data_IF_555163628742
#
_entry.id   IF_555163628742
#
_cell.length_a   1.000
_cell.length_b   1.000
_cell.length_c   1.000
_cell.angle_alpha   90.00
_cell.angle_beta   90.00
_cell.angle_gamma   90.00
#
_symmetry.space_group_name_H-M   'P 1'
#
loop_
_entity.id
_entity.type
_entity.pdbx_description
1 polymer ?
#
# COMPACT_ATOMS: atom_id res chain seq x y z
N UNK A 1 1.71 -3.31 18.80
CA UNK A 1 1.12 -2.04 17.85
C UNK A 1 -0.89 -1.82 18.24
N UNK A 2 -1.25 -0.86 18.83
CA UNK A 2 -2.89 -1.26 18.98
C UNK A 2 -3.35 -1.26 17.66
N UNK A 3 -4.33 -2.71 17.48
CA UNK A 3 -5.27 -2.91 16.53
C UNK A 3 -5.49 -2.13 15.06
N UNK A 4 -6.06 -1.05 15.76
CA UNK A 4 -6.80 0.02 15.23
C UNK A 4 -5.64 0.71 13.96
N UNK A 5 -4.44 0.29 13.94
CA UNK A 5 -3.52 1.43 13.75
C UNK A 5 -3.46 0.65 12.17
N UNK A 6 -2.98 -0.67 12.49
CA UNK A 6 -2.75 -1.78 11.30
C UNK A 6 -4.03 -1.67 10.57
N UNK A 7 -5.10 -1.86 10.85
CA UNK A 7 -6.34 -2.01 10.32
C UNK A 7 -6.70 -0.67 9.16
N UNK A 8 -6.47 0.43 9.39
CA UNK A 8 -5.96 1.72 8.87
C UNK A 8 -5.63 1.91 7.83
N UNK A 9 -3.95 1.04 8.11
CA UNK A 9 -2.85 0.98 6.78
C UNK A 9 -3.25 0.38 5.58
N UNK A 10 -3.94 -1.05 6.15
CA UNK A 10 -4.57 -1.83 5.09
C UNK A 10 -5.59 -1.50 4.48
N UNK A 11 -6.79 -0.67 5.13
CA UNK A 11 -7.63 -0.08 3.98
C UNK A 11 -7.10 0.89 3.07
N UNK A 12 -6.27 2.29 3.73
CA UNK A 12 -5.60 3.13 2.58
C UNK A 12 -4.86 2.34 1.75
N UNK A 13 -4.16 1.42 2.15
CA UNK A 13 -3.43 0.60 0.77
C UNK A 13 -3.87 -0.54 -0.02
N UNK A 14 -5.46 -0.51 0.63
CA UNK A 14 -6.54 -1.33 -0.91
C UNK A 14 -6.89 -0.41 -1.57
N UNK A 15 -7.49 0.82 -0.67
CA UNK A 15 -7.83 2.03 -1.70
C UNK A 15 -6.72 2.83 -2.42
N UNK A 16 -5.73 2.62 -2.41
CA UNK A 16 -4.41 3.33 -3.96
C UNK A 16 -4.44 2.35 -4.25
N UNK A 17 -4.55 0.78 -4.22
CA UNK A 17 -4.32 -0.77 -5.72
C UNK A 17 -5.36 0.00 -6.19
N UNK A 18 -6.85 -0.13 -5.86
CA UNK A 18 -8.16 0.11 -6.54
C UNK A 18 -7.78 1.50 -7.45
N UNK A 19 -7.57 2.13 -7.31
CA UNK A 19 -7.49 3.75 -7.67
C UNK A 19 -5.92 3.49 -8.72
N UNK A 20 -5.38 2.92 -8.47
CA UNK A 20 -4.01 2.40 -9.74
C UNK A 20 -4.40 1.59 -10.83
N UNK A 21 -5.44 0.96 -10.50
CA UNK A 21 -5.48 -0.15 -11.30
C UNK A 21 -6.62 0.49 -12.17
N UNK A 22 -7.33 1.25 -11.76
CA UNK A 22 -8.39 1.78 -12.57
C UNK A 22 -7.85 3.15 -13.36
N UNK A 23 -6.73 2.97 -12.89
CA UNK A 23 -6.25 3.97 -13.98
C UNK A 23 -5.01 3.74 -14.70
N UNK A 24 -4.73 2.88 -14.88
CA UNK A 24 -3.39 2.10 -15.29
C UNK A 24 -2.22 2.21 -14.87
N UNK A 25 -2.05 2.64 -13.71
CA UNK A 25 -0.95 3.50 -13.02
C UNK A 25 -0.28 2.39 -12.25
N UNK A 26 1.10 3.33 -12.31
CA UNK A 26 2.17 2.43 -11.33
C UNK A 26 2.48 3.09 -10.63
N UNK A 27 3.09 2.63 -9.12
CA UNK A 27 3.40 3.27 -7.90
C UNK A 27 4.76 3.44 -7.51
N UNK A 28 5.84 4.08 -7.24
CA UNK A 28 6.81 4.02 -6.89
C UNK A 28 7.20 5.00 -5.46
N UNK A 29 8.41 4.17 -4.77
CA UNK A 29 8.05 4.73 -3.12
C UNK A 29 9.79 4.84 -2.95
N UNK A 30 10.15 6.18 -2.52
CA UNK A 30 11.82 6.06 -1.79
C UNK A 30 11.41 7.01 -0.40
N UNK A 31 11.77 6.07 0.41
CA UNK A 31 11.31 6.35 1.82
C UNK A 31 12.76 6.60 2.69
N UNK A 32 12.81 6.77 3.36
CA UNK A 32 14.07 7.22 4.24
C UNK A 32 13.07 7.08 5.80
N UNK A 33 12.84 8.17 6.69
CA UNK A 33 12.63 7.87 8.33
C UNK A 33 11.04 6.54 8.50
N UNK A 34 10.73 6.36 7.23
CA UNK A 34 9.29 5.64 6.98
C UNK A 34 9.62 3.71 7.07
N UNK A 35 11.42 3.57 7.14
CA UNK A 35 11.95 2.64 7.20
C UNK A 35 11.68 1.61 6.18
N UNK A 36 10.61 1.99 4.48
CA UNK A 36 10.07 0.69 4.08
C UNK A 36 8.33 0.64 4.55
N UNK A 37 7.91 0.94 5.50
CA UNK A 37 6.84 1.00 5.84
C UNK A 37 5.54 1.23 4.73
N UNK A 38 5.58 2.13 4.10
CA UNK A 38 4.72 2.25 3.03
C UNK A 38 4.70 1.17 1.99
N UNK A 39 6.18 0.92 1.33
CA UNK A 39 5.86 -0.04 0.65
C UNK A 39 5.56 -1.63 1.06
N UNK A 40 5.93 -1.59 2.55
CA UNK A 40 5.06 -3.26 2.85
C UNK A 40 4.15 -3.28 3.23
N UNK A 41 3.36 -1.97 3.57
CA UNK A 41 1.87 -1.74 3.82
C UNK A 41 1.27 -1.77 2.21
N UNK A 42 1.46 -1.24 1.18
CA UNK A 42 1.07 -1.30 -0.03
C UNK A 42 1.57 -3.25 -0.71
N UNK A 43 2.95 -3.53 -0.51
CA UNK A 43 2.63 -4.68 -0.58
C UNK A 43 2.10 -6.04 -0.04
N UNK A 44 1.81 -5.71 1.52
CA UNK A 44 1.03 -6.80 2.16
C UNK A 44 -0.74 -6.95 1.75
N UNK A 45 -0.72 -6.20 1.01
CA UNK A 45 -2.54 -6.17 0.01
C UNK A 45 -2.51 -6.93 -1.02
N UNK A 46 -3.24 -8.34 -0.84
CA UNK A 46 -3.38 -8.91 -1.67
C UNK A 46 -3.69 -8.82 -2.94
N UNK A 47 -2.82 -9.32 -3.80
CA UNK A 47 -2.91 -8.78 -5.54
C UNK A 47 -2.11 -7.78 -5.99
N UNK A 48 -1.07 -7.42 -5.14
CA UNK A 48 -0.59 -6.18 -5.13
C UNK A 48 0.50 -6.72 -5.92
N UNK A 49 0.55 -8.08 -6.16
CA UNK A 49 1.44 -8.57 -7.59
C UNK A 49 1.73 -8.39 -8.65
N UNK A 50 0.07 -8.08 -8.85
CA UNK A 50 -0.75 -7.85 -10.05
C UNK A 50 -0.14 -6.28 -10.99
N UNK A 51 0.24 -5.33 -10.15
CA UNK A 51 1.10 -4.49 -10.14
C UNK A 51 0.14 -3.45 -9.20
N UNK A 52 1.28 -2.87 -8.50
CA UNK A 52 0.73 -1.76 -7.76
C UNK A 52 1.76 -0.32 -8.42
#
# INVERSE_FOLDING_TARGET
MPKDQSDRFSSVAKQVGELLKDQGSRLTTVESCTGGWIAQSVTAVAGSSAGF
#
